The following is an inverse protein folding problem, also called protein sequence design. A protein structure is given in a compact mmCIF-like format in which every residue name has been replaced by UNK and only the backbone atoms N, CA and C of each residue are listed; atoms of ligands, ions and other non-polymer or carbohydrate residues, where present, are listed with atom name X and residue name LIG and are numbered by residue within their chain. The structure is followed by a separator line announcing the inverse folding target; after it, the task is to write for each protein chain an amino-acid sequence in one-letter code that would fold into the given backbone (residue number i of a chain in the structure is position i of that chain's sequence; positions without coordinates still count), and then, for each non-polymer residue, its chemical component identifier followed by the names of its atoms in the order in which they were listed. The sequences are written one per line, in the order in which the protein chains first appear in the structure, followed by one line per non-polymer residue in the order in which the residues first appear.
data_IF_343770999966
#
_entry.id   IF_343770999966
#
_cell.length_a   1.000
_cell.length_b   1.000
_cell.length_c   1.000
_cell.angle_alpha   90.00
_cell.angle_beta   90.00
_cell.angle_gamma   90.00
#
_symmetry.space_group_name_H-M   'P 1'
#
loop_
_entity.id
_entity.type
_entity.pdbx_description
1 polymer ?
#
# COMPACT_ATOMS: atom_id res chain seq x y z
N UNK A 1 8.34 3.03 -8.30
CA UNK A 1 7.20 3.22 -8.41
C UNK A 1 6.19 2.87 -7.72
N UNK A 2 4.79 3.20 -7.59
CA UNK A 2 3.99 2.82 -6.61
C UNK A 2 2.41 2.23 -7.26
N UNK A 3 2.29 1.62 -6.17
CA UNK A 3 0.94 0.51 -6.45
C UNK A 3 0.21 1.11 -5.24
N UNK A 4 -0.50 1.60 -5.36
CA UNK A 4 -1.69 2.66 -4.32
C UNK A 4 -3.11 1.91 -4.83
N UNK A 5 -3.89 1.85 -3.17
CA UNK A 5 -5.44 1.26 -3.05
C UNK A 5 -5.98 1.26 -2.37
N UNK A 6 -7.52 1.20 -1.94
CA UNK A 6 -7.64 0.56 -0.79
C UNK A 6 -7.69 -1.05 -0.69
N UNK A 7 -8.02 -1.72 0.96
CA UNK A 7 -7.80 -2.73 1.18
C UNK A 7 -8.95 -3.45 -0.15
N UNK A 8 -8.55 -4.58 -0.39
CA UNK A 8 -9.18 -5.32 -0.96
C UNK A 8 -9.09 -5.42 -2.46
N UNK A 9 -8.40 -3.86 -2.78
CA UNK A 9 -9.12 -3.70 -4.32
C UNK A 9 -7.67 -4.76 -5.39
N UNK A 10 -6.53 -5.19 -4.47
CA UNK A 10 -5.82 -6.45 -5.51
C UNK A 10 -4.44 -5.52 -5.24
N UNK A 11 -3.76 -5.11 -4.87
CA UNK A 11 -2.38 -4.01 -4.55
C UNK A 11 -1.37 -5.20 -4.95
N UNK A 12 -1.36 -6.24 -4.16
CA UNK A 12 -0.19 -6.75 -3.91
C UNK A 12 0.26 -8.03 -4.84
N UNK A 13 -1.00 -8.26 -5.51
CA UNK A 13 -1.35 -9.16 -6.72
C UNK A 13 -1.17 -8.16 -8.09
N UNK A 14 -1.64 -7.39 -8.48
CA UNK A 14 -1.06 -6.51 -9.43
C UNK A 14 0.32 -6.05 -9.44
N UNK A 15 1.09 -5.72 -8.12
CA UNK A 15 2.56 -5.28 -7.85
C UNK A 15 3.08 -6.73 -8.30
N UNK A 16 2.97 -8.08 -7.70
CA UNK A 16 3.54 -8.67 -8.13
C UNK A 16 3.59 -9.53 -9.77
N UNK A 17 2.27 -9.31 -10.45
CA UNK A 17 1.97 -9.54 -11.97
C UNK A 17 2.76 -8.59 -13.16
N UNK A 18 2.88 -7.45 -11.95
CA UNK A 18 4.02 -6.05 -13.09
C UNK A 18 5.32 -6.66 -12.70
N UNK A 19 5.40 -6.97 -11.86
CA UNK A 19 7.18 -7.15 -11.53
C UNK A 19 7.15 -8.12 -12.05
N UNK A 20 6.50 -9.53 -12.51
CA UNK A 20 7.07 -10.81 -13.08
C UNK A 20 7.06 -10.27 -15.00
N UNK A 21 5.75 -9.50 -15.06
CA UNK A 21 6.22 -8.76 -16.50
C UNK A 21 7.10 -7.93 -16.72
N UNK A 22 7.74 -7.34 -16.22
CA UNK A 22 9.37 -6.22 -16.07
C UNK A 22 10.47 -6.91 -16.14
N UNK A 23 10.48 -8.25 -15.08
CA UNK A 23 11.14 -9.07 -15.07
C UNK A 23 11.37 -9.81 -16.71
N UNK A 24 10.29 -10.45 -16.84
CA UNK A 24 10.35 -11.34 -18.45
C UNK A 24 10.65 -9.75 -19.39
N UNK A 25 10.47 -8.85 -19.26
CA UNK A 25 11.24 -7.78 -20.23
C UNK A 25 12.41 -7.37 -20.24
N UNK A 26 13.32 -7.91 -19.50
CA UNK A 26 14.69 -8.29 -18.68
C UNK A 26 14.97 -7.01 -18.16
N UNK A 27 14.09 -6.54 -17.28
CA UNK A 27 14.14 -5.44 -16.26
C UNK A 27 14.35 -5.98 -14.75
N UNK A 28 15.29 -6.04 -14.28
CA UNK A 28 14.76 -6.45 -12.38
C UNK A 28 14.09 -5.84 -11.83
N UNK A 29 13.30 -6.45 -11.20
CA UNK A 29 12.65 -5.74 -10.05
C UNK A 29 12.63 -5.93 -8.48
N UNK A 30 12.62 -5.23 -7.76
CA UNK A 30 12.40 -4.60 -6.04
C UNK A 30 11.45 -4.82 -5.59
N UNK A 31 10.12 -5.72 -5.84
CA UNK A 31 8.70 -5.45 -5.18
C UNK A 31 9.33 -5.25 -3.41
N UNK A 32 8.49 -4.50 -2.94
CA UNK A 32 8.31 -4.56 -1.60
C UNK A 32 7.21 -3.76 -1.07
N UNK A 33 6.35 -4.32 -0.05
CA UNK A 33 5.36 -4.15 0.57
C UNK A 33 5.57 -3.27 1.77
N UNK A 34 5.00 -1.75 1.49
CA UNK A 34 4.82 -0.91 2.51
C UNK A 34 4.10 -1.41 4.11
N UNK A 35 3.26 -2.65 3.99
CA UNK A 35 3.16 -3.16 5.13
C UNK A 35 4.54 -3.91 5.98
N UNK A 36 5.68 -3.98 5.63
CA UNK A 36 7.16 -3.88 6.39
C UNK A 36 7.14 -2.95 6.86
N UNK A 37 6.73 -1.61 7.28
CA UNK A 37 7.05 -0.52 7.15
C UNK A 37 5.76 0.17 8.13
N UNK A 38 4.92 -0.61 9.00
CA UNK A 38 4.17 -0.02 9.80
C UNK A 38 4.48 0.01 10.90
N UNK A 39 3.93 1.20 11.46
CA UNK A 39 4.08 1.28 13.21
C UNK A 39 3.56 -0.05 13.74
N UNK A 40 4.46 0.11 15.05
CA UNK A 40 4.03 -1.01 16.22
C UNK A 40 2.54 -0.50 16.88
N UNK A 41 1.85 -1.84 17.01
CA UNK A 41 0.00 -1.62 17.62
C UNK A 41 0.36 -0.28 18.87
N UNK A 42 1.19 -0.19 19.81
CA UNK A 42 1.36 1.00 20.77
C UNK A 42 1.39 2.26 19.41
N UNK A 43 1.73 2.77 18.43
CA UNK A 43 1.11 3.91 17.75
C UNK A 43 0.25 3.64 16.98
N UNK A 44 0.14 2.85 16.52
CA UNK A 44 -0.91 2.74 15.49
C UNK A 44 -2.45 2.52 16.01
N UNK A 45 -2.76 2.14 17.42
CA UNK A 45 -3.64 2.15 18.38
C UNK A 45 -3.74 3.32 19.31
N UNK A 46 -3.01 4.52 19.05
CA UNK A 46 -2.85 5.51 20.70
C UNK A 46 -4.33 6.54 20.16
N UNK A 47 -5.38 6.43 19.40
CA UNK A 47 -5.69 7.34 19.05
C UNK A 47 -7.43 6.53 18.94
N UNK A 48 -6.55 5.56 19.69
CA UNK A 48 -8.08 4.25 19.91
C UNK A 48 -8.08 3.55 18.73
N UNK A 49 -8.32 1.96 19.05
CA UNK A 49 -7.90 1.22 18.20
C UNK A 49 -9.22 0.63 16.74
N UNK A 50 -10.49 1.53 17.44
CA UNK A 50 -11.38 2.14 16.19
C UNK A 50 -10.94 3.04 15.90
N UNK A 51 -10.38 4.00 15.96
CA UNK A 51 -9.85 5.49 14.95
C UNK A 51 -9.68 5.57 13.98
N UNK A 52 -10.42 6.15 12.59
CA UNK A 52 -10.33 6.54 11.61
C UNK A 52 -9.32 7.40 10.83
N UNK A 53 -8.85 8.33 12.08
CA UNK A 53 -7.58 9.11 11.85
C UNK A 53 -6.60 8.54 12.40
N UNK A 54 -6.60 7.68 12.94
CA UNK A 54 -5.30 7.08 13.92
C UNK A 54 -5.02 5.86 12.53
N UNK A 55 -6.14 5.08 11.92
CA UNK A 55 -5.51 4.47 10.47
C UNK A 55 -4.95 5.12 9.56
N UNK A 56 -5.63 6.52 9.26
CA UNK A 56 -4.92 7.16 8.13
C UNK A 56 -3.44 7.93 8.39
N UNK A 57 -3.40 8.49 9.63
CA UNK A 57 -2.60 9.31 10.42
C UNK A 57 -1.46 8.09 10.86
N UNK A 58 -1.29 7.57 11.76
CA UNK A 58 -0.46 6.84 12.39
C UNK A 58 0.07 5.23 11.99
N UNK A 59 -0.67 4.94 10.72
CA UNK A 59 -0.34 3.23 10.32
C UNK A 59 1.16 2.87 9.76
N UNK A 60 1.66 4.20 9.47
CA UNK A 60 3.20 3.86 8.47
C UNK A 60 4.55 4.35 8.99
N UNK A 61 5.26 4.01 9.28
CA UNK A 61 6.57 4.69 9.47
C UNK A 61 6.77 4.83 8.23
N UNK A 62 6.57 6.22 7.73
CA UNK A 62 7.21 6.86 6.34
C UNK A 62 8.36 7.06 5.95
N UNK A 63 9.09 7.83 7.19
CA UNK A 63 10.68 7.62 7.70
C UNK A 63 11.23 6.54 7.17
N UNK A 64 11.23 5.42 7.68
CA UNK A 64 11.37 4.14 7.74
C UNK A 64 11.19 4.17 6.18
N UNK A 65 10.27 3.89 5.72
CA UNK A 65 9.97 3.41 4.09
C UNK A 65 11.00 4.39 3.30
N UNK A 66 11.44 5.81 3.39
CA UNK A 66 11.73 6.24 2.49
C UNK A 66 13.41 6.34 3.01
N UNK A 67 13.68 6.34 4.32
CA UNK A 67 15.20 5.77 4.22
C UNK A 67 15.87 4.86 4.00
N UNK A 68 14.88 3.32 4.17
CA UNK A 68 15.12 1.87 4.31
C UNK A 68 15.10 1.79 2.08
N UNK A 69 14.35 2.43 1.59
CA UNK A 69 13.62 1.88 0.12
C UNK A 69 14.21 2.90 -0.63
N UNK A 70 13.22 4.13 -0.61
CA UNK A 70 13.12 4.88 -1.49
C UNK A 70 14.09 6.06 -1.54
N UNK A 71 15.11 6.18 -0.49
CA UNK A 71 16.23 7.09 -0.75
C UNK A 71 17.62 6.41 -0.33
N UNK A 72 17.78 4.69 -0.28
CA UNK A 72 18.61 3.98 0.21
C UNK A 72 19.91 3.83 -1.00
N UNK A 73 20.10 4.15 -1.66
CA UNK A 73 20.80 4.55 -3.08
C UNK A 73 20.72 3.06 -3.42
N UNK A 74 22.24 2.31 -3.33
CA UNK A 74 22.61 1.07 -3.76
C UNK A 74 22.17 -0.29 -2.84
N UNK A 75 21.83 0.29 -1.49
CA UNK A 75 20.98 -0.89 -1.01
C UNK A 75 19.52 -0.63 -0.63
N UNK A 76 18.76 -1.58 -0.22
CA UNK A 76 17.07 -1.54 0.40
C UNK A 76 17.69 -2.37 1.74
N UNK A 77 16.68 -2.59 2.48
CA UNK A 77 15.83 -3.20 3.25
C UNK A 77 14.39 -2.91 3.20
N UNK A 78 13.88 -4.60 3.19
CA UNK A 78 12.33 -4.84 2.45
C UNK A 78 10.99 -4.04 3.66
N UNK A 79 11.69 -4.70 4.83
CA UNK A 79 10.88 -4.20 5.72
C UNK A 79 11.70 -4.18 7.24
N UNK A 80 11.01 -2.97 8.12
CA UNK A 80 11.77 -2.88 10.14
C UNK A 80 10.42 -3.62 10.84
N UNK A 81 9.75 -4.01 10.35
CA UNK A 81 8.42 -4.31 11.39
C UNK A 81 7.97 -5.57 10.78
N UNK A 82 7.07 -6.43 11.34
CA UNK A 82 6.44 -7.37 11.01
C UNK A 82 4.89 -6.95 11.54
N UNK A 83 3.93 -6.76 10.98
CA UNK A 83 2.84 -6.10 10.94
C UNK A 83 1.67 -6.93 11.46
N UNK A 84 2.03 -8.44 11.91
CA UNK A 84 1.07 -9.44 12.13
C UNK A 84 2.07 -9.76 13.38
N UNK A 85 2.99 -10.25 13.78
CA UNK A 85 3.50 -10.04 14.87
C UNK A 85 3.80 -9.36 15.98
N UNK A 86 3.93 -8.19 15.53
CA UNK A 86 4.24 -7.01 15.99
C UNK A 86 5.35 -6.62 16.49
N UNK A 87 6.35 -7.08 16.00
CA UNK A 87 7.74 -7.17 16.30
C UNK A 87 8.62 -6.25 15.34
N UNK A 88 9.59 -6.12 15.96
CA UNK A 88 10.66 -5.17 14.99
C UNK A 88 11.77 -5.85 14.29
N UNK A 89 12.08 -5.66 13.20
CA UNK A 89 13.20 -6.46 12.42
C UNK A 89 14.33 -6.00 12.31
N UNK A 90 14.88 -6.82 12.56
CA UNK A 90 16.18 -6.05 11.75
C UNK A 90 17.28 -7.10 10.88
N UNK A 91 16.54 -6.52 9.13
CA UNK A 91 16.97 -7.66 8.16
C UNK A 91 17.85 -6.88 7.67
N UNK A 92 18.73 -8.06 7.03
CA UNK A 92 20.09 -7.31 6.69
C UNK A 92 19.92 -6.45 5.67
N UNK A 93 20.37 -5.41 4.87
CA UNK A 93 20.97 -4.52 3.66
C UNK A 93 20.92 -5.04 2.64
N UNK A 94 19.59 -5.53 1.48
CA UNK A 94 20.35 -6.45 0.55
C UNK A 94 20.68 -5.13 -0.68
N UNK A 95 21.91 -5.47 -1.36
CA UNK A 95 21.69 -5.03 -2.90
C UNK A 95 20.82 -5.11 -3.91
N UNK A 96 20.35 -3.98 -4.53
CA UNK A 96 19.98 -3.27 -5.73
C UNK A 96 20.50 -4.21 -6.84
N UNK A 97 19.65 -4.94 -7.95
CA UNK A 97 20.55 -4.95 -8.92
C UNK A 97 20.06 -3.75 -9.87
N UNK A 98 21.46 -3.71 -10.62
CA UNK A 98 21.40 -2.61 -11.45
C UNK A 98 20.60 -2.53 -12.25
N UNK A 99 19.65 -1.35 -12.48
CA UNK A 99 19.25 -0.64 -13.18
C UNK A 99 17.46 -0.94 -12.30
N UNK A 100 17.44 -1.92 -11.22
CA UNK A 100 16.15 -2.40 -10.91
C UNK A 100 14.62 -1.22 -10.93
N UNK A 101 13.93 -1.58 -10.87
CA UNK A 101 12.72 -0.93 -10.93
C UNK A 101 12.22 -1.02 -9.34
N UNK A 102 12.30 -0.13 -8.39
CA UNK A 102 11.55 -0.75 -7.30
C UNK A 102 9.86 -0.21 -8.10
N UNK A 103 9.14 -1.80 -7.14
CA UNK A 103 7.66 -1.10 -7.23
C UNK A 103 7.23 -1.29 -5.52
N UNK A 104 6.23 -0.49 -5.08
CA UNK A 104 6.08 -0.21 -4.03
C UNK A 104 4.53 -0.53 -3.71
N UNK A 105 4.10 -1.51 -3.63
CA UNK A 105 2.75 -2.07 -2.75
C UNK A 105 1.90 -1.54 -1.42
N UNK A 106 1.08 -0.64 -1.50
CA UNK A 106 0.43 -0.51 -0.13
C UNK A 106 -0.37 0.59 -0.04
N UNK A 107 -1.43 0.94 1.29
CA UNK A 107 -2.21 1.76 1.21
C UNK A 107 -1.10 3.28 1.39
N UNK A 108 -2.04 4.52 1.01
CA UNK A 108 -1.93 6.03 1.53
C UNK A 108 -0.30 6.41 0.70
N UNK A 109 0.03 5.72 -0.16
CA UNK A 109 1.20 5.81 -1.11
C UNK A 109 1.02 7.31 -1.70
N UNK A 110 -0.28 8.00 -2.14
CA UNK A 110 0.13 9.37 -2.80
C UNK A 110 -0.02 10.50 -2.28
N UNK A 111 0.28 10.36 -1.03
CA UNK A 111 0.31 11.43 0.21
C UNK A 111 1.56 12.45 0.09
N UNK A 112 0.99 13.39 0.93
CA UNK A 112 1.91 14.73 0.42
C UNK A 112 3.77 14.26 0.65
N UNK A 113 3.77 13.59 1.59
CA UNK A 113 5.37 13.23 1.66
C UNK A 113 5.96 12.32 0.83
N UNK A 114 5.32 11.44 0.34
CA UNK A 114 5.71 10.75 -0.60
C UNK A 114 5.49 11.02 -2.01
N UNK A 115 4.68 11.81 -2.71
CA UNK A 115 4.22 11.77 -4.36
C UNK A 115 5.37 12.61 -5.13
N UNK A 116 6.46 13.11 -4.07
CA UNK A 116 7.34 13.05 -5.16
C UNK A 116 8.60 12.36 -5.45
N UNK A 117 8.55 11.43 -4.57
CA UNK A 117 9.74 10.08 -4.80
C UNK A 117 8.50 9.16 -5.96
N UNK A 118 8.15 9.55 -6.93
CA UNK A 118 7.43 8.43 -7.53
C UNK A 118 7.70 8.93 -9.19
N UNK A 119 8.59 7.91 -9.87
CA UNK A 119 9.10 8.63 -11.05
C UNK A 119 7.53 8.45 -11.80
N UNK A 120 7.02 7.16 -11.85
CA UNK A 120 6.22 6.36 -12.09
C UNK A 120 4.93 6.03 -10.89
N UNK A 121 3.11 5.98 -10.90
CA UNK A 121 2.59 5.25 -10.50
C UNK A 121 1.12 4.82 -10.59
N UNK A 122 0.36 3.80 -9.61
CA UNK A 122 -0.95 3.44 -10.21
C UNK A 122 -2.00 3.59 -9.09
N UNK A 123 -2.74 4.14 -9.22
CA UNK A 123 -4.03 4.15 -8.35
C UNK A 123 -4.62 2.84 -8.46
N UNK A 124 -5.15 1.67 -7.77
CA UNK A 124 -6.15 1.43 -7.83
C UNK A 124 -6.90 1.81 -7.55
N UNK A 125 -8.47 1.29 -7.90
CA UNK A 125 -10.03 1.82 -7.75
C UNK A 125 -11.13 1.15 -7.70
N UNK A 126 -11.65 0.70 -6.54
CA UNK A 126 -13.11 -0.17 -7.10
C UNK A 126 -14.49 0.42 -6.05
N UNK A 127 -15.52 0.14 -5.86
CA UNK A 127 -16.17 0.65 -4.75
C UNK A 127 -15.98 -0.42 -3.56
N UNK A 128 -16.04 0.76 -2.68
CA UNK A 128 -16.23 0.04 -0.83
C UNK A 128 -16.89 -1.11 -1.23
N UNK A 129 -17.86 -1.68 -1.41
CA UNK A 129 -18.83 -2.52 -1.47
C UNK A 129 -17.97 -3.67 -2.33
N UNK A 130 -17.61 -3.87 -3.04
CA UNK A 130 -16.30 -4.42 -4.03
C UNK A 130 -15.19 -4.77 -3.19
N UNK A 131 -14.77 -4.01 -2.59
CA UNK A 131 -12.99 -4.75 -2.05
C UNK A 131 -13.85 -4.99 -0.48
N UNK A 132 -14.79 -4.27 0.41
CA UNK A 132 -15.08 -5.10 1.37
C UNK A 132 -15.45 -6.52 1.07
N UNK A 133 -15.94 -7.13 0.36
CA UNK A 133 -17.02 -8.05 -0.31
C UNK A 133 -15.74 -9.14 -0.50
N UNK A 134 -14.93 -8.60 -0.92
CA UNK A 134 -13.98 -9.51 -1.23
C UNK A 134 -12.57 -10.12 0.26
N UNK A 135 -12.48 -8.84 0.70
CA UNK A 135 -11.87 -8.77 2.43
C UNK A 135 -12.78 -9.95 3.12
N UNK A 136 -14.19 -9.73 3.39
CA UNK A 136 -14.90 -10.70 3.34
C UNK A 136 -14.86 -11.97 3.46
N UNK A 137 -14.52 -12.22 2.00
CA UNK A 137 -14.51 -13.50 1.31
C UNK A 137 -13.10 -14.37 1.87
N UNK A 138 -12.54 -13.34 1.59
CA UNK A 138 -10.96 -13.96 2.36
C UNK A 138 -10.37 -14.15 3.42
N UNK A 139 -10.85 -13.94 4.24
CA UNK A 139 -10.62 -13.26 6.29
C UNK A 139 -11.43 -13.38 6.91
N UNK A 140 -12.91 -14.08 6.20
CA UNK A 140 -13.99 -13.61 7.27
C UNK A 140 -14.78 -12.17 7.86
N UNK A 141 -14.02 -11.60 7.69
CA UNK A 141 -14.59 -10.02 7.96
C UNK A 141 -15.89 -9.69 7.77
N UNK A 142 -16.45 -8.35 7.65
CA UNK A 142 -17.50 -8.15 7.60
C UNK A 142 -17.98 -7.78 6.17
N UNK A 143 -19.56 -8.07 5.82
CA UNK A 143 -19.18 -7.95 3.92
C UNK A 143 -20.11 -6.64 3.51
N UNK A 144 -20.76 -5.94 4.77
CA UNK A 144 -21.63 -4.75 4.76
C UNK A 144 -20.42 -3.31 5.04
N UNK A 145 -19.75 -2.72 3.91
CA UNK A 145 -19.10 -1.51 4.17
C UNK A 145 -19.53 -0.43 4.78
N UNK A 146 -20.77 -0.28 5.45
CA UNK A 146 -21.00 0.65 6.37
C UNK A 146 -20.99 0.10 8.14
N UNK A 147 -20.77 -1.54 7.63
CA UNK A 147 -20.75 -1.94 9.71
C UNK A 147 -19.91 -1.12 10.49
N UNK A 148 -20.32 -1.00 11.68
CA UNK A 148 -19.39 -0.17 12.53
C UNK A 148 -17.69 -1.12 13.14
N UNK A 149 -17.99 -1.91 12.37
CA UNK A 149 -16.24 -2.72 12.55
C UNK A 149 -15.04 -2.19 11.34
N UNK A 150 -15.87 -1.81 10.87
CA UNK A 150 -14.98 -1.47 9.10
C UNK A 150 -15.00 0.21 9.03
N UNK A 151 -15.53 0.69 10.07
CA UNK A 151 -15.28 2.10 10.19
C UNK A 151 -13.64 2.72 10.20
N UNK A 152 -13.12 1.87 11.19
CA UNK A 152 -11.78 2.56 10.92
C UNK A 152 -11.32 2.22 9.45
N UNK A 153 -11.53 1.39 8.68
CA UNK A 153 -10.88 1.38 7.48
C UNK A 153 -11.28 1.86 6.43
N UNK A 154 -12.86 1.81 6.44
CA UNK A 154 -13.52 2.82 5.78
C UNK A 154 -13.45 4.29 5.91
N UNK A 155 -14.28 4.49 6.85
CA UNK A 155 -13.54 6.02 7.01
C UNK A 155 -12.28 6.59 7.08
N UNK A 156 -11.09 5.85 7.14
CA UNK A 156 -9.83 6.25 7.30
C UNK A 156 -9.07 6.50 5.62
N UNK A 157 -9.91 5.38 5.01
CA UNK A 157 -9.65 5.41 2.90
C UNK A 157 -10.39 7.00 2.98
N UNK A 158 -11.35 7.00 3.48
CA UNK A 158 -12.15 8.67 3.13
C UNK A 158 -11.58 9.94 3.66
N UNK A 159 -10.94 9.57 4.51
CA UNK A 159 -10.16 10.97 5.04
C UNK A 159 -8.44 11.03 4.17
N UNK A 160 -8.42 9.80 4.04
CA UNK A 160 -7.21 9.75 2.87
C UNK A 160 -7.58 10.21 1.28
N UNK A 161 -8.93 10.10 1.00
CA UNK A 161 -9.23 10.62 -0.21
C UNK A 161 -9.69 11.76 -0.42
N UNK A 162 -10.57 12.68 0.89
CA UNK A 162 -10.09 14.05 1.18
C UNK A 162 -9.21 14.71 0.93
N UNK A 163 -8.24 14.33 2.09
CA UNK A 163 -6.75 14.76 1.88
C UNK A 163 -6.34 14.32 0.70
N UNK A 164 -5.84 13.86 -0.26
CA UNK A 164 -5.11 13.63 -1.25
C UNK A 164 -5.41 13.73 -2.17
N UNK A 165 -7.17 12.75 -2.75
CA UNK A 165 -7.41 12.82 -4.39
C UNK A 165 -6.18 11.83 -4.88
N UNK A 166 -6.11 10.86 -4.24
CA UNK A 166 -5.40 9.85 -4.90
C UNK A 166 -5.17 9.68 -6.53
N UNK A 167 -6.19 9.63 -7.23
CA UNK A 167 -6.44 9.37 -8.84
C UNK A 167 -5.83 10.86 -9.19
N UNK A 168 -6.07 11.67 -8.51
CA UNK A 168 -5.59 13.09 -9.56
C UNK A 168 -3.40 12.93 -9.52
N UNK A 169 -3.04 12.49 -8.54
CA UNK A 169 -1.92 12.17 -8.27
C UNK A 169 -1.02 11.21 -8.81
N UNK A 170 -2.16 10.17 -9.21
CA UNK A 170 -1.62 8.62 -9.80
C UNK A 170 -0.91 9.16 -11.13
N UNK A 171 0.09 8.36 -11.60
CA UNK A 171 0.16 8.47 -13.09
C UNK A 171 -0.61 8.07 -14.18
N UNK A 172 -1.41 6.91 -13.47
CA UNK A 172 -2.15 5.62 -14.08
C UNK A 172 -3.61 5.29 -13.20
N UNK A 173 -4.83 5.28 -13.41
CA UNK A 173 -5.65 5.02 -12.50
C UNK A 173 -5.99 3.65 -13.32
N UNK A 174 -6.71 2.73 -12.21
CA UNK A 174 -7.10 1.50 -12.80
C UNK A 174 -8.25 0.96 -12.37
N UNK A 175 -9.47 0.78 -12.80
CA UNK A 175 -10.36 0.22 -12.39
C UNK A 175 -10.59 -0.90 -12.16
N UNK A 176 -10.15 -1.63 -10.99
CA UNK A 176 -9.97 -3.09 -10.87
C UNK A 176 -11.06 -3.94 -9.84
N UNK A 177 -12.49 -3.05 -10.36
CA UNK A 177 -13.70 -3.64 -9.71
C UNK A 177 -13.98 -4.89 -10.44
N UNK A 178 -13.80 -5.25 -11.57
CA UNK A 178 -13.64 -6.51 -12.16
C UNK A 178 -12.45 -7.28 -12.52
N UNK A 179 -11.75 -8.41 -11.60
CA UNK A 179 -10.48 -8.83 -11.75
C UNK A 179 -10.16 -9.32 -13.06
N UNK A 180 -10.95 -9.88 -13.86
CA UNK A 180 -10.90 -10.46 -14.70
C UNK A 180 -10.87 -9.44 -16.38
N UNK A 181 -11.19 -8.03 -15.90
CA UNK A 181 -11.05 -7.01 -16.79
C UNK A 181 -10.69 -5.76 -16.32
N UNK A 182 -9.78 -5.61 -15.78
CA UNK A 182 -9.56 -4.06 -15.22
C UNK A 182 -9.23 -3.54 -16.37
N UNK A 183 -9.33 -2.42 -16.14
CA UNK A 183 -9.53 -0.74 -17.13
C UNK A 183 -8.93 0.02 -17.29
N UNK A 184 -8.16 1.09 -17.17
CA UNK A 184 -7.44 2.03 -17.19
C UNK A 184 -8.47 3.09 -17.75
N UNK A 185 -8.23 4.41 -16.56
CA UNK A 185 -9.85 5.36 -15.73
C UNK A 185 -9.03 6.45 -15.89
#
# INVERSE_FOLDING_TARGET
MAVDGVDGVGKSTFAAELAAVLEERGRPVVHVSADGFHHPRAVRHRRGARSPEGFWLDSYDYAALIANVLNAGELYRPAVHDVRTDEVLDLPWQVRPDGAVIVVDGLFLHRDELVAYWDFSVFLTAPFAVTVARMAARDGSEADPDHPSLARYVQGQRLYFAACEPWRRATIVVDNSDLDRPRMV
#
